data_IF_767448462156
#
_entry.id   IF_767448462156
#
_cell.length_a   1.000
_cell.length_b   1.000
_cell.length_c   1.000
_cell.angle_alpha   90.00
_cell.angle_beta   90.00
_cell.angle_gamma   90.00
#
_symmetry.space_group_name_H-M   'P 1'
#
loop_
_entity.id
_entity.type
_entity.pdbx_description
1 polymer ?
#
# COMPACT_ATOMS: atom_id res chain seq x y z
N UNK A 1 36.80 49.36 32.60
CA UNK A 1 36.90 49.50 30.59
C UNK A 1 37.79 48.51 30.10
N UNK A 2 37.47 47.64 29.59
CA UNK A 2 36.08 47.10 29.03
C UNK A 2 35.82 45.71 28.65
N UNK A 3 34.40 45.33 29.26
CA UNK A 3 33.60 44.27 28.88
C UNK A 3 33.62 44.22 27.55
N UNK A 4 33.85 42.57 27.23
CA UNK A 4 33.32 41.99 25.59
C UNK A 4 32.14 41.54 25.74
N UNK A 5 32.14 41.52 25.05
CA UNK A 5 30.25 40.98 24.55
C UNK A 5 29.69 39.88 24.42
N UNK A 6 28.69 39.60 25.10
CA UNK A 6 27.69 38.83 24.89
C UNK A 6 27.42 38.23 23.77
N UNK A 7 27.32 37.05 22.99
CA UNK A 7 27.18 36.54 22.03
C UNK A 7 26.02 35.95 22.09
N UNK A 8 25.18 36.45 20.79
CA UNK A 8 23.80 36.51 20.71
C UNK A 8 22.94 34.68 20.59
N UNK A 9 22.55 34.17 21.56
CA UNK A 9 22.21 32.81 21.16
C UNK A 9 21.47 32.38 20.13
N UNK A 10 21.33 30.97 19.79
CA UNK A 10 20.38 30.62 18.58
C UNK A 10 19.19 30.46 18.86
N UNK A 11 18.58 30.58 17.63
CA UNK A 11 16.96 30.63 18.06
C UNK A 11 16.26 29.49 18.28
N UNK A 12 16.47 28.88 19.66
CA UNK A 12 15.95 27.27 20.10
C UNK A 12 14.62 27.67 20.81
N UNK A 13 14.05 28.82 20.85
CA UNK A 13 12.73 29.00 21.72
C UNK A 13 11.73 28.66 20.54
N UNK A 14 11.56 29.19 19.33
CA UNK A 14 10.39 29.21 18.38
C UNK A 14 10.13 28.15 17.86
N UNK A 15 10.61 26.96 17.74
CA UNK A 15 10.66 25.69 17.61
C UNK A 15 10.23 24.88 18.20
N UNK A 16 10.67 25.05 19.19
CA UNK A 16 10.18 23.91 20.53
C UNK A 16 8.59 24.59 20.95
N UNK A 17 8.20 26.01 20.78
CA UNK A 17 7.01 26.65 21.04
C UNK A 17 5.95 25.88 20.20
N UNK A 18 6.23 26.08 18.79
CA UNK A 18 5.52 25.66 17.78
C UNK A 18 4.68 23.66 18.26
N UNK A 19 5.56 22.88 18.80
CA UNK A 19 5.62 22.08 18.30
C UNK A 19 4.86 21.59 20.03
N UNK A 20 4.89 21.78 21.18
CA UNK A 20 4.34 21.75 22.25
C UNK A 20 2.75 22.39 22.19
N UNK A 21 2.37 23.59 20.66
CA UNK A 21 0.98 23.82 20.57
C UNK A 21 0.39 22.93 19.40
N UNK A 22 0.49 21.97 19.24
CA UNK A 22 0.39 21.27 18.19
C UNK A 22 -0.54 19.62 19.27
N UNK A 23 0.56 19.35 20.04
CA UNK A 23 0.07 18.06 21.00
C UNK A 23 -0.60 18.60 22.24
N UNK A 24 -1.09 19.88 22.48
CA UNK A 24 -1.74 20.36 23.46
C UNK A 24 -2.95 20.29 23.08
N UNK A 25 -3.84 19.03 23.72
CA UNK A 25 -5.51 18.98 23.90
C UNK A 25 -5.75 17.33 23.29
N UNK A 26 -4.56 16.76 22.50
CA UNK A 26 -5.12 15.51 22.11
C UNK A 26 -4.85 14.15 22.98
N UNK A 27 -6.25 13.24 22.87
CA UNK A 27 -5.97 12.34 23.90
C UNK A 27 -5.83 11.13 23.61
N UNK A 28 -4.81 10.26 23.67
CA UNK A 28 -4.42 8.58 23.11
C UNK A 28 -4.77 7.49 23.61
N UNK A 29 -5.73 7.50 22.47
CA UNK A 29 -6.95 6.81 23.05
C UNK A 29 -6.55 5.24 22.19
N UNK A 30 -5.59 5.00 21.39
CA UNK A 30 -5.11 3.84 20.92
C UNK A 30 -3.82 3.43 21.68
N UNK A 31 -4.07 1.61 21.97
CA UNK A 31 -3.09 1.14 22.80
C UNK A 31 -2.11 0.59 21.55
N UNK A 32 -0.82 0.39 22.39
CA UNK A 32 0.19 0.54 21.50
C UNK A 32 0.10 -0.78 20.46
N UNK A 33 -0.54 -2.20 21.14
CA UNK A 33 -0.81 -3.32 20.51
C UNK A 33 -2.21 -3.09 19.65
N UNK A 34 -2.83 -1.71 19.44
CA UNK A 34 -3.73 -1.60 18.43
C UNK A 34 -2.84 -1.00 17.02
N UNK A 35 -1.74 0.01 17.38
CA UNK A 35 -1.06 0.73 16.72
C UNK A 35 -0.43 -0.23 16.07
N UNK A 36 1.01 -1.12 16.28
CA UNK A 36 1.60 -2.49 15.40
C UNK A 36 0.35 -2.80 14.74
N UNK A 37 -1.02 -3.38 14.91
CA UNK A 37 -1.47 -4.48 13.96
C UNK A 37 -1.93 -3.55 12.99
N UNK A 38 -2.11 -1.79 13.58
CA UNK A 38 -2.98 -1.28 12.25
C UNK A 38 -1.49 -1.06 11.46
N UNK A 39 -0.12 -1.17 11.99
CA UNK A 39 0.68 -0.89 10.92
C UNK A 39 1.09 -1.56 9.71
N UNK A 40 0.62 -3.18 10.66
CA UNK A 40 0.30 -4.38 9.97
C UNK A 40 -0.20 -4.48 9.16
N UNK A 41 -1.74 -4.10 8.94
CA UNK A 41 -2.68 -4.38 8.50
C UNK A 41 -2.88 -3.39 7.37
N UNK A 42 -2.22 -2.05 8.12
CA UNK A 42 -2.51 -1.32 6.38
C UNK A 42 -1.40 -1.25 5.56
N UNK A 43 0.12 -2.21 5.99
CA UNK A 43 0.73 -2.80 5.15
C UNK A 43 0.70 -3.94 4.04
N UNK A 44 -0.41 -4.55 4.81
CA UNK A 44 -0.94 -5.64 4.52
C UNK A 44 -2.20 -5.07 3.38
N UNK A 45 -2.22 -4.30 2.17
CA UNK A 45 -3.15 -3.92 1.96
C UNK A 45 -4.07 -4.58 0.57
N UNK A 46 -5.35 -3.95 0.00
CA UNK A 46 -5.29 -4.23 -1.21
C UNK A 46 -4.61 -4.50 -2.56
N UNK A 47 -3.34 -3.90 -2.46
CA UNK A 47 -2.33 -4.08 -3.34
C UNK A 47 -1.78 -5.48 -3.53
N UNK A 48 -1.97 -6.26 -1.93
CA UNK A 48 -1.41 -7.75 -2.03
C UNK A 48 -2.39 -8.51 -2.46
N UNK A 49 -3.39 -8.50 -2.04
CA UNK A 49 -4.82 -9.11 -1.98
C UNK A 49 -5.66 -9.16 -3.51
N UNK A 50 -5.70 -7.95 -3.68
CA UNK A 50 -6.38 -7.51 -5.29
C UNK A 50 -5.26 -7.47 -6.43
N UNK A 51 -4.14 -6.64 -6.55
CA UNK A 51 -3.37 -6.35 -6.80
C UNK A 51 -2.08 -7.68 -7.44
N UNK A 52 -1.89 -8.41 -6.20
CA UNK A 52 -0.79 -9.52 -7.31
C UNK A 52 -0.99 -10.57 -7.77
N UNK A 53 -2.32 -10.88 -7.69
CA UNK A 53 -2.54 -11.72 -8.57
C UNK A 53 -2.37 -11.43 -10.11
N UNK A 54 -3.22 -10.38 -10.36
CA UNK A 54 -3.13 -9.88 -11.76
C UNK A 54 -1.80 -9.28 -12.36
N UNK A 55 -0.70 -8.99 -11.36
CA UNK A 55 0.72 -8.73 -11.56
C UNK A 55 1.59 -10.23 -11.66
N UNK A 56 0.99 -10.74 -10.96
CA UNK A 56 1.48 -12.26 -11.13
C UNK A 56 0.98 -12.47 -12.48
N UNK A 57 0.06 -12.75 -12.88
CA UNK A 57 -0.84 -13.15 -14.44
C UNK A 57 -0.04 -12.64 -15.56
N UNK A 58 0.49 -11.37 -14.92
CA UNK A 58 1.08 -10.56 -16.17
C UNK A 58 2.55 -10.82 -15.82
N UNK A 59 3.55 -10.60 -15.42
CA UNK A 59 4.74 -10.29 -14.56
C UNK A 59 5.38 -11.92 -14.72
N UNK A 60 5.18 -12.79 -14.65
CA UNK A 60 5.12 -14.39 -14.24
C UNK A 60 6.13 -14.19 -13.20
N UNK A 61 6.69 -15.50 -13.18
CA UNK A 61 7.37 -15.99 -11.93
C UNK A 61 8.53 -15.11 -11.22
N UNK A 62 8.94 -14.15 -11.78
CA UNK A 62 9.66 -13.43 -11.27
C UNK A 62 9.46 -12.24 -11.10
N UNK A 63 8.28 -12.11 -10.32
CA UNK A 63 7.61 -11.03 -9.51
C UNK A 63 8.23 -11.06 -8.01
N UNK A 64 8.71 -12.45 -7.54
CA UNK A 64 8.81 -12.44 -6.34
C UNK A 64 10.18 -12.09 -6.04
N UNK A 65 11.20 -11.82 -7.48
CA UNK A 65 12.70 -10.63 -7.54
C UNK A 65 12.53 -9.12 -7.47
N UNK A 66 11.05 -9.15 -8.02
CA UNK A 66 11.16 -7.61 -7.90
C UNK A 66 10.12 -7.01 -6.89
N UNK A 67 9.90 -7.59 -5.75
CA UNK A 67 9.07 -7.68 -4.70
C UNK A 67 10.26 -7.60 -3.34
N UNK A 68 11.15 -8.51 -3.76
CA UNK A 68 12.63 -8.17 -3.07
C UNK A 68 13.53 -6.99 -3.03
N UNK A 69 13.98 -7.04 -4.28
CA UNK A 69 14.34 -5.80 -4.31
C UNK A 69 13.72 -4.74 -3.89
N UNK A 70 12.69 -4.38 -4.54
CA UNK A 70 11.63 -3.16 -4.02
C UNK A 70 11.36 -3.21 -2.34
N UNK A 71 11.63 -4.36 -1.70
CA UNK A 71 11.12 -4.45 -0.28
C UNK A 71 12.85 -3.94 0.66
N UNK A 72 13.66 -4.32 -0.07
CA UNK A 72 14.86 -4.10 0.30
C UNK A 72 14.90 -1.97 0.19
N UNK A 73 14.88 -1.36 -1.01
CA UNK A 73 14.77 -0.12 -0.50
C UNK A 73 13.54 0.57 0.25
N UNK A 74 12.46 -0.26 0.55
CA UNK A 74 11.59 0.20 1.55
C UNK A 74 11.76 0.43 2.82
N UNK A 75 12.78 -1.00 2.70
CA UNK A 75 13.15 -1.25 4.55
C UNK A 75 14.55 -0.48 4.70
N UNK A 76 14.91 0.19 4.10
CA UNK A 76 15.92 1.34 4.18
C UNK A 76 15.36 2.60 3.99
N UNK A 77 14.55 3.18 3.48
CA UNK A 77 13.45 4.19 3.95
C UNK A 77 12.78 4.31 5.21
N UNK A 78 12.46 3.26 5.40
CA UNK A 78 11.59 3.16 6.75
C UNK A 78 12.59 2.71 8.08
N UNK A 79 13.75 2.21 7.74
CA UNK A 79 14.75 2.58 8.71
C UNK A 79 15.02 4.02 8.98
N UNK A 80 15.17 4.94 8.22
CA UNK A 80 15.89 6.40 7.93
C UNK A 80 14.70 6.91 9.05
N UNK A 81 13.43 6.75 8.72
CA UNK A 81 11.94 7.56 8.86
C UNK A 81 12.51 7.07 10.46
N UNK A 82 12.14 5.19 10.81
CA UNK A 82 12.57 5.08 12.12
C UNK A 82 13.39 5.92 13.20
N UNK A 83 14.26 6.13 12.62
CA UNK A 83 15.48 6.98 13.54
C UNK A 83 15.34 8.09 13.75
N UNK A 84 14.59 8.80 12.44
CA UNK A 84 14.53 10.54 12.42
C UNK A 84 12.97 10.78 13.29
N UNK A 85 11.56 9.60 13.50
CA UNK A 85 11.07 9.69 14.49
C UNK A 85 11.90 9.74 16.08
N UNK A 86 12.82 8.51 15.84
CA UNK A 86 13.09 8.47 17.67
C UNK A 86 13.74 9.87 17.91
N UNK A 87 14.12 9.89 16.84
CA UNK A 87 15.56 11.86 17.39
C UNK A 87 14.41 12.85 17.54
N UNK A 88 13.06 13.01 17.05
CA UNK A 88 12.04 14.24 16.75
C UNK A 88 11.05 13.84 16.78
N UNK A 89 10.30 13.02 18.20
CA UNK A 89 8.98 12.59 18.43
C UNK A 89 7.64 14.16 18.24
N UNK A 90 6.94 13.76 17.13
CA UNK A 90 5.86 15.13 16.94
C UNK A 90 4.26 14.32 16.63
N UNK A 91 3.39 14.68 17.15
CA UNK A 91 2.02 14.10 16.78
C UNK A 91 1.84 14.27 15.36
N UNK A 92 2.73 15.80 15.18
CA UNK A 92 2.52 15.53 13.91
C UNK A 92 2.80 14.57 12.51
N UNK A 93 2.17 14.92 11.69
CA UNK A 93 2.71 14.00 10.02
C UNK A 93 3.94 14.51 9.80
N UNK A 94 4.66 13.28 9.37
CA UNK A 94 5.95 13.58 8.17
C UNK A 94 6.51 14.99 7.52
N UNK A 95 4.87 15.69 6.89
CA UNK A 95 4.67 16.97 7.06
C UNK A 95 5.33 18.06 7.75
N UNK A 96 5.76 18.16 9.33
CA UNK A 96 6.20 18.42 10.03
C UNK A 96 7.68 18.62 9.97
N UNK A 97 8.15 17.21 9.93
CA UNK A 97 9.56 17.04 9.54
C UNK A 97 10.04 17.81 7.67
N UNK A 98 9.27 17.80 6.74
CA UNK A 98 9.21 18.82 5.91
C UNK A 98 9.42 20.11 5.95
N UNK A 99 8.63 20.69 7.37
CA UNK A 99 8.86 22.09 7.78
C UNK A 99 10.00 22.34 8.37
N UNK A 100 10.31 21.48 9.41
CA UNK A 100 11.90 21.78 10.22
C UNK A 100 12.49 21.65 9.65
N UNK A 101 12.89 21.01 8.46
CA UNK A 101 14.16 20.67 7.66
C UNK A 101 14.38 21.18 6.45
N UNK A 102 13.25 21.45 5.95
CA UNK A 102 13.07 21.86 4.36
C UNK A 102 12.30 23.26 4.31
N UNK A 103 11.67 24.08 5.00
CA UNK A 103 11.14 24.78 5.35
C UNK A 103 9.84 24.74 4.77
N UNK A 104 8.79 26.15 5.12
CA UNK A 104 7.69 26.16 4.90
C UNK A 104 6.81 25.79 3.20
N UNK A 105 7.61 26.30 2.44
CA UNK A 105 7.58 26.13 0.77
C UNK A 105 7.42 24.52 0.63
N UNK A 106 8.19 23.69 0.97
CA UNK A 106 8.44 22.43 1.10
C UNK A 106 7.54 21.90 1.66
N UNK A 107 7.11 22.00 3.00
CA UNK A 107 6.44 21.64 3.81
C UNK A 107 5.10 21.51 2.97
N UNK A 108 4.24 22.85 2.24
CA UNK A 108 2.91 22.93 1.54
C UNK A 108 2.90 21.94 0.50
N UNK A 109 4.00 22.01 -0.46
CA UNK A 109 4.22 20.78 -1.24
C UNK A 109 4.02 19.36 -1.06
N UNK A 110 4.71 19.10 0.21
CA UNK A 110 4.98 17.45 0.65
C UNK A 110 3.16 17.42 1.53
N UNK A 111 2.50 18.27 2.01
CA UNK A 111 1.19 18.39 2.55
C UNK A 111 0.46 18.04 1.51
N UNK A 112 0.43 18.72 0.26
CA UNK A 112 -0.59 18.43 -1.00
C UNK A 112 -0.40 17.03 -1.38
N UNK A 113 1.04 16.65 -1.41
CA UNK A 113 1.19 15.32 -2.24
C UNK A 113 0.82 14.36 -1.32
N UNK A 114 0.95 14.38 0.39
CA UNK A 114 -0.12 13.33 1.03
C UNK A 114 -0.95 13.16 1.23
N UNK A 115 -1.78 14.67 0.86
CA UNK A 115 -3.55 14.81 0.24
C UNK A 115 -3.85 13.64 -0.42
N UNK A 116 -2.63 14.03 -1.67
CA UNK A 116 -3.34 13.34 -2.68
C UNK A 116 -3.11 11.60 -2.40
N UNK A 117 -1.74 10.88 -2.17
CA UNK A 117 -1.69 10.26 -1.73
C UNK A 117 -2.77 8.95 -0.89
N UNK A 118 -3.11 9.88 0.08
CA UNK A 118 -4.03 9.23 0.83
C UNK A 118 -5.27 9.40 0.26
N UNK A 119 -5.92 10.65 -0.71
CA UNK A 119 -6.81 10.26 -1.31
C UNK A 119 -7.15 9.21 -2.23
N UNK A 120 -5.86 8.83 -3.23
CA UNK A 120 -5.73 7.94 -4.04
C UNK A 120 -5.78 6.42 -3.53
N UNK A 121 -5.22 6.27 -2.37
CA UNK A 121 -5.13 5.18 -1.68
C UNK A 121 -6.68 5.14 -1.48
N UNK A 122 -7.18 5.59 -0.88
CA UNK A 122 -9.22 5.69 -0.07
C UNK A 122 -9.54 5.08 -1.46
N UNK A 123 -9.56 5.39 -2.94
CA UNK A 123 -10.56 5.40 -3.99
C UNK A 123 -9.95 3.99 -4.31
N UNK A 124 -8.53 3.50 -4.64
CA UNK A 124 -8.14 1.89 -4.30
C UNK A 124 -8.84 0.78 -3.37
N UNK A 125 -8.69 1.28 -2.05
CA UNK A 125 -9.61 0.24 -1.15
C UNK A 125 -11.11 0.34 -1.32
N UNK A 126 -11.71 0.85 -1.94
CA UNK A 126 -13.03 1.83 -1.94
C UNK A 126 -13.53 0.83 -3.05
N UNK A 127 -13.02 1.03 -3.85
CA UNK A 127 -12.69 0.04 -5.40
C UNK A 127 -13.00 -1.50 -5.17
N UNK A 128 -11.30 -1.96 -4.19
CA UNK A 128 -11.34 -3.16 -4.26
C UNK A 128 -12.25 -3.74 -3.23
N UNK A 129 -13.15 -3.25 -2.14
CA UNK A 129 -14.28 -3.27 -1.55
C UNK A 129 -15.51 -3.49 -2.33
N UNK A 130 -15.68 -2.87 -3.43
CA UNK A 130 -16.61 -2.86 -4.05
C UNK A 130 -16.52 -4.24 -5.13
N UNK A 131 -15.59 -4.49 -5.52
CA UNK A 131 -14.63 -5.81 -6.58
C UNK A 131 -15.25 -6.92 -6.12
N UNK A 132 -15.00 -6.92 -4.54
CA UNK A 132 -15.47 -8.15 -3.81
C UNK A 132 -16.68 -8.46 -3.60
N UNK A 133 -17.58 -7.48 -2.95
CA UNK A 133 -18.55 -7.67 -2.94
C UNK A 133 -19.39 -7.67 -3.77
N UNK A 134 -19.25 -7.39 -4.95
CA UNK A 134 -20.21 -7.65 -6.38
C UNK A 134 -19.79 -9.11 -7.24
N UNK A 135 -18.53 -9.88 -6.40
CA UNK A 135 -17.97 -11.43 -6.46
C UNK A 135 -19.50 -12.09 -6.10
N UNK A 136 -20.33 -11.44 -5.31
CA UNK A 136 -21.42 -12.32 -4.30
C UNK A 136 -22.68 -11.62 -5.37
N UNK A 137 -23.47 -13.29 -5.70
CA UNK A 137 -24.74 -13.15 -6.16
C UNK A 137 -25.55 -11.96 -5.40
N UNK A 138 -25.74 -12.02 -4.51
CA UNK A 138 -26.72 -10.76 -3.42
C UNK A 138 -26.21 -9.52 -4.30
N UNK A 139 -25.05 -9.07 -4.23
CA UNK A 139 -25.03 -7.93 -4.46
C UNK A 139 -24.36 -7.32 -6.18
N UNK A 140 -24.51 -8.49 -7.03
CA UNK A 140 -24.06 -8.46 -8.79
C UNK A 140 -24.97 -7.34 -9.27
N UNK A 141 -26.51 -7.40 -8.41
CA UNK A 141 -27.47 -7.03 -9.02
C UNK A 141 -27.26 -5.11 -8.94
N UNK A 142 -26.65 -4.58 -8.16
CA UNK A 142 -26.72 -3.68 -7.54
C UNK A 142 -24.77 -2.82 -8.48
N UNK A 143 -24.99 -1.61 -8.78
CA UNK A 143 -23.80 -1.12 -9.84
C UNK A 143 -23.07 -0.99 -8.56
N UNK A 144 -21.74 -1.29 -9.07
CA UNK A 144 -20.15 -1.23 -8.24
C UNK A 144 -20.06 0.17 -7.49
N UNK A 145 -20.34 1.16 -8.24
CA UNK A 145 -20.20 2.25 -7.85
C UNK A 145 -20.93 2.92 -6.53
N UNK A 146 -21.92 2.24 -6.49
CA UNK A 146 -23.27 2.78 -4.92
C UNK A 146 -22.58 1.65 -4.34
N UNK A 147 -22.16 0.62 -4.35
CA UNK A 147 -21.13 -0.51 -3.04
C UNK A 147 -20.02 0.40 -2.50
N UNK A 148 -19.25 1.21 -3.35
CA UNK A 148 -18.03 2.02 -3.17
C UNK A 148 -18.58 2.76 -2.32
N UNK A 149 -19.58 3.54 -2.63
CA UNK A 149 -19.89 4.91 -1.89
C UNK A 149 -20.76 4.34 -0.62
N UNK A 150 -21.48 3.12 -0.31
CA UNK A 150 -21.96 2.79 0.94
C UNK A 150 -20.82 2.09 1.93
N UNK A 151 -19.43 1.31 1.28
CA UNK A 151 -18.35 0.98 1.63
C UNK A 151 -17.83 2.33 2.37
N UNK A 152 -17.25 3.50 1.94
CA UNK A 152 -16.59 4.72 2.37
C UNK A 152 -17.69 5.37 3.53
N UNK A 153 -19.48 5.21 3.20
CA UNK A 153 -19.88 6.00 4.11
C UNK A 153 -20.10 5.52 5.02
N UNK A 154 -19.70 3.79 5.79
CA UNK A 154 -19.67 2.74 6.59
C UNK A 154 -18.12 3.35 7.27
N UNK A 155 -17.28 3.57 6.80
CA UNK A 155 -16.16 4.16 7.28
C UNK A 155 -15.86 5.42 7.81
N UNK A 156 -16.63 6.33 7.33
CA UNK A 156 -16.89 7.76 7.93
C UNK A 156 -17.56 7.84 8.80
N UNK A 157 -18.84 7.22 9.07
CA UNK A 157 -19.83 7.01 9.94
C UNK A 157 -18.77 6.35 11.15
N UNK A 158 -18.41 5.37 11.40
CA UNK A 158 -17.53 4.56 11.98
C UNK A 158 -16.62 5.40 12.63
N UNK A 159 -15.59 5.95 11.60
CA UNK A 159 -14.77 7.05 12.48
C UNK A 159 -15.30 8.47 12.76
N UNK A 160 -16.46 8.80 13.07
CA UNK A 160 -17.22 10.05 13.80
C UNK A 160 -17.78 9.47 14.94
N UNK A 161 -17.66 8.26 15.01
CA UNK A 161 -18.89 8.10 16.31
C UNK A 161 -17.52 7.95 17.30
N UNK A 162 -16.55 7.10 17.32
CA UNK A 162 -14.91 7.01 18.16
C UNK A 162 -13.80 6.56 17.22
N UNK A 163 -12.70 7.04 17.97
CA UNK A 163 -11.64 6.63 17.23
C UNK A 163 -10.59 5.34 17.97
N UNK A 164 -11.48 4.69 19.31
CA UNK A 164 -11.20 3.68 20.43
C UNK A 164 -11.18 2.45 19.23
N UNK A 165 -13.40 2.51 18.86
CA UNK A 165 -13.68 1.21 18.23
C UNK A 165 -13.02 1.12 16.68
N UNK A 166 -13.08 2.27 16.00
CA UNK A 166 -11.92 2.12 14.78
C UNK A 166 -10.79 0.89 14.96
N UNK A 167 -9.90 1.88 16.09
CA UNK A 167 -8.87 0.65 16.04
C UNK A 167 -9.30 -0.57 16.51
N UNK A 168 -10.27 -0.69 17.19
CA UNK A 168 -10.32 -2.00 18.03
C UNK A 168 -10.78 -3.17 16.33
N UNK A 169 -11.54 -2.63 16.04
CA UNK A 169 -12.24 -3.33 14.53
C UNK A 169 -11.09 -3.55 13.45
N UNK A 170 -9.88 -2.32 12.93
CA UNK A 170 -8.92 -2.46 12.20
C UNK A 170 -8.42 -3.51 12.99
N UNK A 171 -7.77 -3.87 14.49
CA UNK A 171 -7.23 -4.61 15.20
C UNK A 171 -7.56 -6.17 14.77
N UNK A 172 -9.13 -6.12 14.83
CA UNK A 172 -9.39 -7.57 14.31
C UNK A 172 -9.19 -7.64 12.72
N UNK A 173 -9.35 -6.55 11.77
CA UNK A 173 -9.41 -7.07 10.41
C UNK A 173 -8.06 -7.14 9.94
N UNK A 174 -7.13 -7.12 10.62
CA UNK A 174 -5.32 -6.98 10.25
C UNK A 174 -5.70 -8.05 11.12
N UNK A 175 -5.84 -9.00 11.91
CA UNK A 175 -5.93 -10.03 12.57
C UNK A 175 -6.18 -11.45 11.22
N UNK A 176 -7.41 -10.83 10.85
CA UNK A 176 -8.10 -11.91 9.92
C UNK A 176 -7.47 -12.37 8.57
N UNK A 177 -6.72 -10.85 7.99
CA UNK A 177 -5.86 -10.37 6.85
C UNK A 177 -4.41 -11.40 7.55
N UNK A 178 -3.90 -11.67 8.19
CA UNK A 178 -2.98 -12.21 8.49
C UNK A 178 -3.09 -13.80 8.59
N UNK A 179 -3.54 -13.95 9.12
CA UNK A 179 -4.47 -15.27 9.54
C UNK A 179 -4.53 -16.23 8.11
N UNK A 180 -5.25 -15.21 7.34
CA UNK A 180 -5.82 -15.55 6.20
C UNK A 180 -4.42 -16.23 5.20
N UNK A 181 -3.72 -15.00 5.38
CA UNK A 181 -1.85 -14.94 4.25
C UNK A 181 -1.32 -16.72 5.01
N UNK A 182 -1.47 -16.52 6.32
CA UNK A 182 -0.65 -17.86 6.82
C UNK A 182 -1.38 -18.83 6.43
N UNK A 183 -2.80 -19.12 6.39
CA UNK A 183 -3.49 -20.17 5.92
C UNK A 183 -2.83 -20.82 4.50
N UNK A 184 -3.27 -19.42 3.57
CA UNK A 184 -2.94 -19.43 2.31
C UNK A 184 -1.49 -20.01 1.75
N UNK A 185 -0.27 -19.63 3.05
CA UNK A 185 0.81 -20.18 2.57
C UNK A 185 0.93 -21.57 2.80
N UNK A 186 0.77 -22.22 3.80
CA UNK A 186 0.79 -23.10 4.58
C UNK A 186 -0.08 -24.58 3.74
N UNK A 187 -0.91 -23.61 2.46
CA UNK A 187 -1.82 -24.81 1.73
C UNK A 187 -1.20 -24.68 0.64
N UNK A 188 -0.65 -23.01 0.12
CA UNK A 188 0.27 -23.57 -1.20
C UNK A 188 1.45 -24.59 -0.97
N UNK A 189 1.98 -24.28 0.45
CA UNK A 189 3.09 -25.38 0.45
C UNK A 189 3.44 -26.52 0.09
N UNK A 190 2.49 -27.34 1.07
CA UNK A 190 1.63 -28.46 1.14
C UNK A 190 1.32 -28.88 -0.07
N UNK A 191 0.71 -28.22 -1.01
CA UNK A 191 0.18 -28.68 -2.24
C UNK A 191 1.58 -28.51 -3.34
N UNK A 192 2.38 -27.31 -3.01
CA UNK A 192 3.90 -27.45 -4.22
C UNK A 192 4.47 -28.71 -3.64
N UNK A 193 4.47 -28.93 -2.65
CA UNK A 193 5.92 -30.47 -2.03
C UNK A 193 4.95 -31.55 -2.34
N UNK A 194 3.35 -31.43 -2.19
CA UNK A 194 2.82 -32.76 -2.28
C UNK A 194 2.79 -32.74 -3.95
N UNK A 195 2.48 -31.98 -4.80
CA UNK A 195 2.93 -32.23 -6.11
C UNK A 195 1.35 -32.48 -6.86
N UNK A 196 0.60 -32.30 -5.76
CA UNK A 196 -0.75 -32.38 -6.34
C UNK A 196 -1.54 -31.52 -7.45
N UNK A 197 -1.66 -32.62 -8.62
CA UNK A 197 -2.85 -31.98 -9.76
C UNK A 197 -3.33 -30.73 -9.93
N UNK A 198 -3.21 -29.83 -9.77
CA UNK A 198 -4.17 -28.56 -10.38
C UNK A 198 -4.83 -28.11 -11.52
N UNK A 199 -5.69 -28.65 -11.93
CA UNK A 199 -6.86 -28.54 -13.34
C UNK A 199 -5.45 -29.11 -14.87
N UNK A 200 -5.51 -30.46 -14.50
CA UNK A 200 -3.93 -31.42 -15.23
C UNK A 200 -3.27 -31.07 -15.36
N UNK A 201 -2.09 -29.56 -14.64
CA UNK A 201 -1.27 -29.30 -14.61
C UNK A 201 -0.42 -30.04 -13.28
N UNK A 202 0.59 -30.83 -13.62
CA UNK A 202 1.44 -31.36 -12.81
C UNK A 202 2.47 -30.41 -12.04
N UNK A 203 1.94 -29.79 -10.55
CA UNK A 203 2.84 -28.98 -9.45
C UNK A 203 4.11 -28.91 -9.04
N UNK A 204 5.19 -28.12 -9.63
CA UNK A 204 6.21 -28.28 -9.51
C UNK A 204 7.17 -27.46 -10.00
N UNK A 205 8.52 -27.53 -10.16
CA UNK A 205 9.60 -26.39 -11.20
C UNK A 205 9.28 -26.73 -12.05
N UNK A 206 8.54 -27.64 -13.18
CA UNK A 206 7.88 -27.53 -14.53
C UNK A 206 7.11 -26.16 -14.61
N UNK A 207 6.38 -25.57 -13.33
CA UNK A 207 6.01 -24.08 -13.53
C UNK A 207 6.96 -23.37 -14.17
N UNK A 208 8.15 -22.98 -14.06
CA UNK A 208 9.18 -22.04 -14.42
C UNK A 208 9.28 -22.26 -15.37
N UNK A 209 9.74 -23.69 -15.96
CA UNK A 209 10.13 -23.90 -17.52
C UNK A 209 9.21 -23.59 -18.22
N UNK A 210 8.05 -24.27 -17.76
CA UNK A 210 6.70 -24.06 -19.02
C UNK A 210 6.23 -23.01 -19.37
N UNK A 211 6.48 -21.72 -18.06
CA UNK A 211 5.76 -20.11 -18.72
C UNK A 211 6.91 -19.36 -18.96
N UNK A 212 7.81 -20.17 -19.32
CA UNK A 212 9.00 -19.35 -20.26
C UNK A 212 9.86 -18.54 -19.29
N UNK A 213 10.60 -19.38 -18.20
CA UNK A 213 11.79 -19.24 -17.36
C UNK A 213 11.59 -18.01 -16.16
N UNK A 214 12.57 -17.59 -15.80
CA UNK A 214 12.36 -16.22 -14.58
C UNK A 214 11.92 -15.15 -14.92
N UNK A 215 11.94 -14.72 -16.40
CA UNK A 215 11.40 -13.50 -16.90
C UNK A 215 11.02 -13.92 -18.31
N UNK A 216 9.20 -14.09 -18.27
CA UNK A 216 8.52 -14.61 -19.77
C UNK A 216 8.77 -12.79 -20.08
N UNK A 217 8.49 -12.00 -19.87
CA UNK A 217 8.39 -10.90 -20.23
C UNK A 217 9.83 -9.67 -20.48
N UNK A 218 11.07 -10.44 -20.26
CA UNK A 218 12.15 -9.85 -20.64
C UNK A 218 12.21 -9.12 -19.36
N UNK A 219 13.80 -8.44 -19.04
CA UNK A 219 14.87 -7.77 -18.03
C UNK A 219 14.31 -6.07 -18.23
N UNK A 220 13.65 -6.00 -18.98
CA UNK A 220 12.52 -4.36 -19.41
C UNK A 220 11.45 -4.46 -18.82
N UNK A 221 10.69 -3.76 -17.53
CA UNK A 221 9.17 -4.29 -17.53
C UNK A 221 8.94 -2.69 -18.71
N UNK A 222 7.63 -3.47 -19.29
CA UNK A 222 6.32 -2.61 -19.97
C UNK A 222 6.38 -1.97 -21.39
N UNK A 223 7.80 -2.14 -22.51
CA UNK A 223 7.49 -1.55 -23.41
C UNK A 223 7.48 -2.56 -24.64
N UNK A 224 7.84 -3.48 -24.45
CA UNK A 224 7.80 -4.67 -25.61
C UNK A 224 6.69 -5.49 -25.49
N UNK A 225 6.08 -5.79 -24.18
CA UNK A 225 4.87 -6.83 -24.26
C UNK A 225 3.66 -6.02 -24.81
N UNK A 226 3.06 -4.81 -23.70
CA UNK A 226 2.24 -4.33 -24.77
C UNK A 226 2.25 -3.81 -26.21
N UNK A 227 3.08 -3.32 -26.79
CA UNK A 227 3.31 -2.97 -28.02
C UNK A 227 3.34 -4.23 -29.22
N UNK A 228 3.17 -5.10 -28.65
CA UNK A 228 3.70 -6.86 -29.52
C UNK A 228 1.92 -7.78 -29.29
N UNK A 229 1.38 -7.21 -28.19
CA UNK A 229 -0.10 -7.64 -27.86
C UNK A 229 -1.10 -6.26 -28.91
N UNK A 230 -0.81 -5.16 -28.25
CA UNK A 230 -1.70 -4.54 -29.44
C UNK A 230 -1.33 -4.60 -31.45
N UNK A 231 0.20 -4.48 -31.49
CA UNK A 231 0.38 -4.98 -32.79
C UNK A 231 -0.42 -5.85 -33.19
N UNK A 232 -0.69 -7.60 -32.49
CA UNK A 232 -0.97 -8.59 -32.86
C UNK A 232 -2.39 -8.66 -33.04
N UNK A 233 -3.52 -7.89 -31.79
CA UNK A 233 -4.77 -7.12 -32.15
C UNK A 233 -5.13 -6.79 -33.29
N UNK A 234 -4.20 -5.17 -33.37
CA UNK A 234 -4.06 -4.54 -34.35
C UNK A 234 -4.62 -5.42 -35.78
N UNK A 235 -3.31 -5.92 -35.98
CA UNK A 235 -3.63 -6.88 -37.29
C UNK A 235 -4.73 -7.80 -37.76
N UNK A 236 -5.27 -8.37 -36.42
CA UNK A 236 -6.01 -9.20 -36.41
C UNK A 236 -7.64 -8.59 -37.10
N UNK A 237 -7.92 -7.21 -36.21
CA UNK A 237 -8.96 -6.36 -37.08
C UNK A 237 -8.23 -5.71 -38.15
N UNK A 238 -7.32 -5.29 -38.79
CA UNK A 238 -7.45 -4.67 -40.30
C UNK A 238 -7.16 -6.24 -41.29
N UNK A 239 -6.73 -7.21 -40.98
CA UNK A 239 -6.86 -8.66 -41.80
C UNK A 239 -8.45 -9.35 -41.91
N UNK A 240 -9.54 -8.87 -41.12
CA UNK A 240 -10.71 -9.41 -41.03
C UNK A 240 -11.69 -7.96 -41.81
N UNK A 241 -11.51 -7.08 -42.34
CA UNK A 241 -12.08 -6.04 -43.23
C UNK A 241 -12.15 -5.80 -44.40
N UNK A 242 -10.61 -6.75 -44.79
CA UNK A 242 -10.03 -6.70 -46.02
C UNK A 242 -10.86 -8.24 -46.66
N UNK A 243 -11.11 -8.67 -46.30
CA UNK A 243 -12.58 -10.21 -46.89
C UNK A 243 -13.39 -9.83 -46.85
N UNK A 244 -14.26 -8.57 -47.29
CA UNK A 244 -15.53 -8.73 -47.58
C UNK A 244 -15.43 -7.64 -48.62
#
# INVERSE_FOLDING_TARGET
>A
MATLAESPEPKSGASRAGVLGEEAGYHKGLKPRQLQMIGIGGAIGTGLFLGAGGRLAKAGPGLFLVYAVCGVFVFLILRALGELVLHRPSSGSFVSYAREFFGEKAAYVVGWLYFLDWAMTAIVDTTAIATYLHRWTIFTALPQWTLALLALAVVLVMNLISVEWFGELEFWAALIKVCALMAFLVVGTIFLGGRYPVDGHNTGLSLWTSHGGLFPTGVAPANSCQLRSDVRLRCRRTGRHRSR
#
